data_IF_038304802942
#
_entry.id   IF_038304802942
#
_cell.length_a   1.000
_cell.length_b   1.000
_cell.length_c   1.000
_cell.angle_alpha   90.00
_cell.angle_beta   90.00
_cell.angle_gamma   90.00
#
_symmetry.space_group_name_H-M   'P 1'
#
loop_
_entity.id
_entity.type
_entity.pdbx_description
1 polymer ?
#
# COMPACT_ATOMS: atom_id res chain seq x y z
N UNK A 1 24.34 0.43 28.42
CA UNK A 1 24.83 0.68 27.39
C UNK A 1 25.46 -0.62 27.36
N UNK A 2 25.66 -1.52 25.94
CA UNK A 2 25.98 -2.75 26.46
C UNK A 2 27.43 -3.00 26.65
N UNK A 3 28.27 -4.25 26.97
CA UNK A 3 29.46 -4.31 27.12
C UNK A 3 30.25 -4.84 25.50
N UNK A 4 29.31 -5.09 24.52
CA UNK A 4 29.80 -5.46 23.19
C UNK A 4 30.24 -3.81 22.81
N UNK A 5 29.76 -2.87 22.77
CA UNK A 5 29.67 -1.50 22.47
C UNK A 5 31.22 -1.24 23.32
N UNK A 6 31.30 -1.10 24.07
CA UNK A 6 32.66 -0.81 25.33
C UNK A 6 33.97 -1.66 24.33
N UNK A 7 33.52 -3.16 23.90
CA UNK A 7 35.38 -4.08 23.44
C UNK A 7 35.05 -3.51 22.22
N UNK A 8 33.84 -3.27 20.92
CA UNK A 8 34.00 -2.43 19.86
C UNK A 8 34.48 -1.07 20.19
N UNK A 9 34.42 -0.11 20.85
CA UNK A 9 35.49 0.87 21.10
C UNK A 9 36.60 0.67 20.81
N UNK A 10 36.93 -0.15 21.92
CA UNK A 10 38.71 -0.41 22.51
C UNK A 10 39.04 -0.92 21.14
N UNK A 11 38.55 -1.96 20.87
CA UNK A 11 39.33 -2.31 19.08
C UNK A 11 39.58 -1.60 18.16
N UNK A 12 38.77 -0.62 17.80
CA UNK A 12 38.73 0.04 16.91
C UNK A 12 39.87 1.42 17.52
N UNK A 13 39.70 1.80 18.39
CA UNK A 13 40.98 2.94 19.36
C UNK A 13 42.36 2.28 19.34
N UNK A 14 42.62 0.55 19.41
CA UNK A 14 43.81 -0.46 19.20
C UNK A 14 43.73 0.22 17.86
N UNK A 15 43.44 -0.51 16.51
CA UNK A 15 43.48 -0.16 15.27
C UNK A 15 43.99 0.84 14.74
N UNK A 16 43.29 2.09 15.24
CA UNK A 16 43.78 3.26 14.82
C UNK A 16 45.21 3.33 15.27
N UNK A 17 46.11 3.26 16.26
CA UNK A 17 47.26 3.53 17.22
C UNK A 17 48.06 2.72 16.44
N UNK A 18 48.39 1.58 15.88
CA UNK A 18 49.12 0.54 15.59
C UNK A 18 48.85 -0.19 13.94
N UNK A 19 49.01 -0.09 13.14
CA UNK A 19 48.03 -0.73 12.06
C UNK A 19 48.76 -2.18 11.71
N UNK A 20 49.79 -2.65 12.63
CA UNK A 20 50.40 -3.97 12.50
C UNK A 20 50.08 -5.28 13.20
N UNK A 21 49.44 -6.21 12.56
CA UNK A 21 48.58 -7.37 13.14
C UNK A 21 49.44 -8.76 13.61
N UNK A 22 50.78 -8.42 14.05
CA UNK A 22 51.81 -9.01 14.68
C UNK A 22 51.95 -8.33 15.69
N UNK A 23 51.67 -7.19 16.32
CA UNK A 23 52.21 -6.39 17.41
C UNK A 23 50.88 -6.46 18.37
N UNK A 24 49.85 -6.71 17.71
CA UNK A 24 48.41 -6.76 18.30
C UNK A 24 48.52 -8.14 18.87
N UNK A 25 48.88 -9.26 18.93
CA UNK A 25 48.83 -10.06 19.02
C UNK A 25 50.03 -10.73 20.04
N UNK A 26 50.91 -9.82 20.17
CA UNK A 26 51.67 -9.71 21.03
C UNK A 26 51.64 -9.14 22.15
N UNK A 27 50.42 -7.98 22.12
CA UNK A 27 50.18 -6.85 23.52
C UNK A 27 49.00 -7.95 23.93
N UNK A 28 48.31 -8.45 23.25
CA UNK A 28 47.21 -9.29 23.60
C UNK A 28 48.09 -10.52 24.86
N UNK A 29 49.08 -11.09 24.66
CA UNK A 29 49.66 -12.20 24.84
C UNK A 29 50.45 -11.91 26.26
N UNK A 30 51.16 -10.41 26.39
CA UNK A 30 52.16 -9.68 26.78
C UNK A 30 51.36 -9.37 28.43
N UNK A 31 50.52 -8.68 28.05
CA UNK A 31 49.27 -8.32 28.97
C UNK A 31 48.94 -9.35 30.31
N UNK A 32 48.73 -10.88 29.76
CA UNK A 32 48.47 -11.78 30.21
C UNK A 32 49.23 -12.78 31.17
N UNK A 33 50.55 -12.14 31.52
CA UNK A 33 51.96 -12.42 32.23
C UNK A 33 51.98 -11.75 33.52
N UNK A 34 51.30 -10.26 33.50
CA UNK A 34 52.01 -9.50 34.40
C UNK A 34 50.57 -9.11 35.54
N UNK A 35 50.12 -10.08 35.85
CA UNK A 35 49.23 -9.34 37.35
C UNK A 35 50.23 -9.75 38.77
N UNK A 36 51.09 -8.59 39.10
CA UNK A 36 50.96 -8.59 40.26
C UNK A 36 49.90 -7.47 41.23
N UNK A 37 48.69 -7.98 42.17
CA UNK A 37 48.65 -7.09 43.35
C UNK A 37 48.09 -5.17 43.13
N UNK A 38 46.76 -5.60 43.22
CA UNK A 38 45.99 -4.63 44.30
C UNK A 38 44.58 -4.81 43.87
N UNK A 39 43.45 -4.26 45.05
CA UNK A 39 42.30 -5.07 45.75
C UNK A 39 40.97 -4.21 45.30
N UNK A 40 40.55 -5.13 43.97
CA UNK A 40 39.18 -4.87 43.24
C UNK A 40 38.44 -5.99 42.98
N UNK A 41 38.70 -7.07 44.02
CA UNK A 41 38.52 -8.32 43.95
C UNK A 41 36.85 -8.62 44.54
N UNK A 42 36.49 -7.89 45.35
CA UNK A 42 34.84 -7.82 45.48
C UNK A 42 33.60 -8.00 45.12
N UNK A 43 33.95 -7.31 43.51
CA UNK A 43 32.68 -6.82 42.92
C UNK A 43 32.59 -7.86 41.44
N UNK A 44 33.84 -7.52 41.14
CA UNK A 44 34.20 -9.06 39.72
C UNK A 44 33.96 -10.23 40.56
N UNK A 45 33.89 -10.72 41.80
CA UNK A 45 33.81 -12.20 42.03
C UNK A 45 31.93 -12.52 42.00
N UNK A 46 31.11 -11.15 42.27
CA UNK A 46 29.81 -11.19 41.74
C UNK A 46 29.52 -11.00 40.41
N UNK A 47 30.94 -10.75 39.59
CA UNK A 47 29.81 -10.87 38.19
C UNK A 47 30.16 -12.25 37.36
N UNK A 48 31.28 -12.60 37.95
CA UNK A 48 31.61 -14.24 37.37
C UNK A 48 30.93 -14.82 37.88
N UNK A 49 30.11 -14.92 39.07
CA UNK A 49 28.95 -16.09 39.63
C UNK A 49 27.75 -15.82 38.76
N UNK A 50 27.18 -14.60 38.14
CA UNK A 50 26.37 -14.21 37.65
C UNK A 50 26.58 -14.88 35.87
N UNK A 51 27.34 -14.69 35.23
CA UNK A 51 27.70 -15.13 33.85
C UNK A 51 27.73 -16.61 33.92
N UNK A 52 28.39 -17.62 34.94
CA UNK A 52 28.27 -18.90 34.67
C UNK A 52 27.42 -19.90 35.16
N UNK A 53 26.10 -19.49 35.08
CA UNK A 53 24.99 -20.27 34.87
C UNK A 53 25.13 -21.44 33.41
N UNK A 54 25.88 -22.54 34.31
CA UNK A 54 25.96 -23.73 33.17
C UNK A 54 25.02 -23.87 32.47
N UNK A 55 25.60 -23.63 30.57
CA UNK A 55 25.08 -23.64 29.78
C UNK A 55 25.86 -25.51 29.75
N UNK A 56 25.30 -26.13 29.59
CA UNK A 56 25.49 -27.66 29.05
C UNK A 56 25.88 -27.52 27.33
N UNK A 57 27.18 -27.36 27.46
CA UNK A 57 27.78 -27.83 25.77
C UNK A 57 27.88 -29.07 25.58
N UNK A 58 27.49 -30.00 24.44
CA UNK A 58 27.96 -31.38 24.45
C UNK A 58 29.15 -31.26 23.89
N UNK A 59 29.58 -32.57 24.94
CA UNK A 59 30.91 -32.77 24.81
C UNK A 59 31.42 -33.45 23.69
N UNK A 60 32.62 -32.13 22.93
CA UNK A 60 33.04 -32.92 21.54
C UNK A 60 34.50 -33.35 21.83
N UNK A 61 34.48 -34.42 21.83
CA UNK A 61 35.23 -35.41 21.90
C UNK A 61 36.69 -35.14 20.71
N UNK A 62 37.49 -34.38 20.40
CA UNK A 62 37.68 -34.31 19.07
C UNK A 62 38.85 -35.88 18.91
N UNK A 63 38.39 -36.69 18.11
CA UNK A 63 39.44 -38.23 18.18
C UNK A 63 40.01 -37.89 16.97
N UNK A 64 41.52 -37.76 17.30
CA UNK A 64 42.60 -37.40 16.15
C UNK A 64 42.84 -36.34 14.99
N UNK A 65 44.08 -35.96 15.20
CA UNK A 65 44.41 -34.74 14.06
C UNK A 65 44.85 -35.71 12.32
N UNK A 66 44.37 -35.75 11.93
CA UNK A 66 44.94 -36.10 10.37
C UNK A 66 45.48 -34.98 9.40
N UNK A 67 47.01 -35.06 9.04
CA UNK A 67 47.15 -34.11 8.13
C UNK A 67 47.19 -34.60 6.81
N UNK A 68 46.37 -33.91 5.77
CA UNK A 68 46.22 -34.05 4.51
C UNK A 68 46.73 -32.54 3.96
N UNK A 69 47.80 -33.05 2.72
CA UNK A 69 48.17 -31.99 1.99
C UNK A 69 47.37 -31.72 1.08
N UNK A 70 46.64 -30.24 1.15
CA UNK A 70 46.52 -29.68 -0.06
C UNK A 70 44.73 -30.43 -0.55
N UNK A 71 43.73 -30.32 -0.29
CA UNK A 71 42.42 -29.67 -0.34
C UNK A 71 41.54 -29.85 0.98
N UNK A 72 41.14 -28.57 1.14
CA UNK A 72 40.16 -28.53 2.13
C UNK A 72 38.30 -28.83 1.81
N UNK A 73 38.36 -30.38 2.32
CA UNK A 73 36.87 -30.53 2.32
C UNK A 73 36.69 -30.47 3.30
N UNK A 74 35.52 -30.32 4.39
CA UNK A 74 34.84 -30.47 5.63
C UNK A 74 33.44 -31.16 5.43
N UNK A 75 33.42 -32.02 5.28
CA UNK A 75 32.51 -33.33 5.99
C UNK A 75 31.68 -32.95 7.03
N UNK A 76 31.13 -31.47 7.87
CA UNK A 76 30.15 -31.24 8.21
C UNK A 76 28.63 -31.73 8.26
N UNK A 77 28.71 -32.93 8.92
CA UNK A 77 26.89 -33.04 9.19
C UNK A 77 26.05 -32.26 9.58
N UNK A 78 26.25 -31.00 9.39
CA UNK A 78 25.25 -29.41 9.60
C UNK A 78 23.98 -30.45 9.01
N UNK A 79 23.03 -30.21 9.62
CA UNK A 79 21.45 -30.27 8.81
C UNK A 79 21.51 -30.09 7.50
N UNK A 80 21.79 -30.71 5.94
CA UNK A 80 21.92 -30.34 5.00
C UNK A 80 20.90 -29.21 4.57
N UNK A 81 19.64 -29.09 5.17
CA UNK A 81 18.25 -28.32 4.72
C UNK A 81 19.15 -26.76 5.02
N UNK A 82 19.73 -26.34 5.63
CA UNK A 82 19.97 -24.96 5.99
C UNK A 82 21.41 -23.91 4.79
N UNK A 83 21.95 -25.24 4.56
CA UNK A 83 23.31 -25.14 3.94
C UNK A 83 22.87 -24.92 2.51
N UNK A 84 22.14 -25.56 1.73
CA UNK A 84 21.16 -25.92 0.59
C UNK A 84 20.52 -24.55 0.33
N UNK A 85 19.50 -24.04 1.90
CA UNK A 85 18.88 -23.14 1.66
C UNK A 85 19.64 -21.38 1.64
N UNK A 86 20.93 -21.49 1.95
CA UNK A 86 21.65 -20.65 2.06
C UNK A 86 22.27 -20.32 0.40
N UNK A 87 22.71 -21.52 0.28
CA UNK A 87 23.41 -21.87 -1.52
C UNK A 87 22.03 -21.00 -2.77
N UNK A 88 20.96 -21.43 -2.42
CA UNK A 88 19.88 -21.28 -3.49
C UNK A 88 19.24 -19.61 -2.95
N UNK A 89 19.38 -18.92 -1.59
CA UNK A 89 19.53 -17.73 -1.64
C UNK A 89 20.61 -16.60 -2.50
N UNK A 90 21.88 -17.24 -2.16
CA UNK A 90 22.87 -16.57 -2.62
C UNK A 90 22.94 -16.74 -4.19
N UNK A 91 22.16 -17.54 -5.07
CA UNK A 91 21.90 -17.64 -6.38
C UNK A 91 20.30 -16.95 -6.55
N UNK A 92 19.80 -16.44 -5.86
CA UNK A 92 18.70 -15.40 -6.58
C UNK A 92 19.01 -14.18 -6.27
N UNK A 93 19.84 -13.52 -4.98
CA UNK A 93 20.49 -12.15 -5.19
C UNK A 93 21.50 -12.03 -6.55
N UNK A 94 22.74 -13.11 -6.94
CA UNK A 94 23.14 -13.04 -8.15
C UNK A 94 22.20 -12.86 -9.28
N UNK A 95 20.99 -13.07 -9.19
CA UNK A 95 20.61 -13.28 -10.60
C UNK A 95 19.56 -12.00 -10.37
N UNK A 96 19.45 -11.29 -9.16
CA UNK A 96 18.75 -10.41 -8.99
C UNK A 96 19.97 -8.82 -9.23
N UNK A 97 20.90 -9.13 -9.25
CA UNK A 97 22.05 -8.44 -9.38
C UNK A 97 22.34 -8.11 -10.83
N UNK A 98 22.12 -9.01 -11.98
CA UNK A 98 22.12 -9.43 -12.93
C UNK A 98 21.60 -8.50 -13.96
N UNK A 99 19.89 -8.76 -13.36
CA UNK A 99 18.55 -7.55 -13.71
C UNK A 99 18.68 -6.59 -12.99
N UNK A 100 19.55 -5.95 -12.17
CA UNK A 100 19.95 -4.46 -12.07
C UNK A 100 21.05 -4.16 -12.71
N UNK A 101 22.02 -4.90 -13.17
CA UNK A 101 23.05 -4.46 -14.09
C UNK A 101 22.31 -4.46 -15.40
N UNK A 102 21.48 -5.10 -16.44
CA UNK A 102 20.51 -5.13 -17.23
C UNK A 102 19.70 -3.78 -17.45
N UNK A 103 19.06 -3.59 -16.14
CA UNK A 103 18.31 -2.29 -16.13
C UNK A 103 19.25 -0.84 -16.12
N UNK A 104 20.19 -0.95 -15.87
CA UNK A 104 21.38 0.18 -15.77
C UNK A 104 21.81 0.04 -17.23
N UNK A 105 21.93 -0.77 -18.22
CA UNK A 105 22.39 -1.13 -19.61
C UNK A 105 21.08 -0.40 -20.29
N UNK A 106 19.96 -0.55 -20.06
CA UNK A 106 18.59 -0.03 -20.86
C UNK A 106 18.17 -0.75 -21.17
N UNK A 107 18.46 -2.28 -20.72
CA UNK A 107 17.80 -3.70 -21.15
C UNK A 107 17.01 -3.87 -20.86
N UNK A 108 15.56 -3.17 -20.31
CA UNK A 108 14.16 -2.98 -19.39
C UNK A 108 13.32 -3.84 -19.65
N UNK A 109 13.35 -4.97 -21.10
CA UNK A 109 12.67 -5.85 -21.24
C UNK A 109 13.27 -6.95 -20.73
N UNK A 110 14.13 -7.57 -21.04
CA UNK A 110 15.26 -8.93 -20.39
C UNK A 110 15.96 -8.37 -18.95
N UNK A 111 15.91 -7.19 -18.44
CA UNK A 111 16.12 -7.14 -17.15
C UNK A 111 14.46 -7.41 -15.86
N UNK A 112 13.55 -7.03 -16.83
CA UNK A 112 12.42 -7.61 -16.29
C UNK A 112 11.97 -8.80 -16.02
N UNK A 113 12.18 -9.84 -17.24
CA UNK A 113 11.83 -11.06 -16.96
C UNK A 113 13.12 -11.60 -16.09
N UNK A 114 14.31 -11.20 -15.81
CA UNK A 114 15.47 -11.58 -15.22
C UNK A 114 15.21 -11.46 -13.67
N UNK A 115 14.26 -10.23 -13.28
CA UNK A 115 13.69 -9.97 -12.09
C UNK A 115 12.53 -10.43 -11.48
N UNK A 116 11.70 -11.14 -12.97
CA UNK A 116 10.70 -12.23 -12.30
C UNK A 116 10.78 -13.51 -12.10
N UNK A 117 12.13 -14.12 -12.55
CA UNK A 117 13.00 -15.39 -12.59
C UNK A 117 13.49 -15.01 -10.83
N UNK A 118 14.56 -13.74 -10.52
CA UNK A 118 14.58 -14.04 -8.84
C UNK A 118 13.63 -14.05 -8.49
N UNK A 119 13.02 -13.20 -8.03
CA UNK A 119 11.20 -13.17 -7.66
C UNK A 119 11.19 -14.55 -7.39
N UNK A 120 10.93 -15.51 -8.21
CA UNK A 120 10.21 -16.49 -8.16
C UNK A 120 11.22 -17.56 -7.31
N UNK A 121 12.96 -17.03 -7.35
CA UNK A 121 13.49 -18.11 -6.73
C UNK A 121 13.11 -17.63 -4.95
N UNK A 122 12.89 -16.41 -4.60
CA UNK A 122 12.60 -15.69 -3.49
C UNK A 122 11.49 -16.21 -2.54
N UNK A 123 10.70 -17.08 -3.55
CA UNK A 123 9.55 -17.24 -2.94
C UNK A 123 9.65 -18.47 -2.27
N UNK A 124 10.45 -19.45 -2.13
CA UNK A 124 11.09 -19.98 -1.26
C UNK A 124 12.01 -19.47 0.36
N UNK A 125 12.14 -18.59 0.38
CA UNK A 125 12.74 -17.91 1.56
C UNK A 125 11.86 -16.88 2.30
N UNK A 126 10.79 -16.02 1.59
CA UNK A 126 9.89 -15.00 1.94
C UNK A 126 9.20 -14.32 0.97
N UNK A 127 8.09 -13.92 1.58
CA UNK A 127 7.13 -13.27 0.25
C UNK A 127 7.62 -12.46 -0.11
N UNK A 128 8.04 -11.20 0.75
CA UNK A 128 8.39 -9.80 0.82
C UNK A 128 9.68 -9.84 -0.35
N UNK A 129 10.62 -10.24 -0.80
CA UNK A 129 11.95 -10.13 -1.48
C UNK A 129 11.40 -10.68 -2.70
N UNK A 130 10.68 -11.51 -3.01
CA UNK A 130 10.29 -11.78 -4.47
C UNK A 130 9.18 -10.60 -4.60
N UNK A 131 8.26 -10.34 -3.72
CA UNK A 131 7.75 -9.20 -4.04
C UNK A 131 8.16 -8.11 -4.68
N UNK A 132 9.23 -7.17 -3.74
CA UNK A 132 10.27 -6.23 -4.62
C UNK A 132 10.36 -6.90 -5.21
N UNK A 133 10.97 -8.36 -5.84
CA UNK A 133 11.72 -8.31 -7.57
C UNK A 133 10.41 -8.58 -8.21
N UNK A 134 9.15 -8.49 -8.02
CA UNK A 134 8.23 -8.44 -8.81
C UNK A 134 7.79 -6.58 -9.44
N UNK A 135 8.02 -6.07 -7.78
CA UNK A 135 7.75 -4.55 -8.22
C UNK A 135 8.72 -3.77 -9.10
N UNK A 136 10.37 -4.00 -8.97
CA UNK A 136 11.18 -3.85 -9.77
C UNK A 136 11.10 -4.27 -11.70
N UNK A 137 10.43 -5.30 -11.62
CA UNK A 137 9.55 -5.86 -13.08
C UNK A 137 8.99 -5.39 -13.66
N UNK A 138 7.87 -4.48 -13.10
CA UNK A 138 6.95 -3.67 -12.91
C UNK A 138 7.21 -2.34 -13.46
N UNK A 139 8.34 -2.05 -12.86
CA UNK A 139 9.15 -0.76 -13.34
C UNK A 139 9.74 -0.41 -14.46
N UNK A 140 10.46 -1.62 -14.78
CA UNK A 140 11.30 -2.35 -15.94
C UNK A 140 10.05 -2.52 -17.25
N UNK A 141 9.08 -3.16 -17.15
CA UNK A 141 7.91 -3.26 -18.11
C UNK A 141 7.52 -2.14 -18.65
N UNK A 142 7.24 -1.21 -17.74
CA UNK A 142 6.62 0.53 -17.64
C UNK A 142 7.59 0.94 -18.40
N UNK A 143 8.90 0.98 -18.46
CA UNK A 143 10.11 1.40 -18.92
C UNK A 143 10.00 0.89 -20.94
N UNK A 144 9.67 -0.64 -20.74
CA UNK A 144 9.98 -0.91 -22.12
C UNK A 144 8.46 -1.12 -22.89
N UNK A 145 7.19 -0.51 -22.17
CA UNK A 145 6.22 -0.28 -22.42
C UNK A 145 5.11 -1.20 -23.01
N UNK A 146 5.50 -2.18 -21.98
CA UNK A 146 5.04 -3.76 -21.97
C UNK A 146 3.92 -3.25 -21.37
N UNK A 147 2.85 -2.97 -21.35
CA UNK A 147 1.23 -2.62 -20.27
C UNK A 147 0.98 -3.66 -19.69
N UNK A 148 1.08 -4.72 -20.49
CA UNK A 148 0.42 -6.36 -19.99
C UNK A 148 1.10 -6.84 -19.04
N UNK A 149 2.16 -6.91 -19.58
CA UNK A 149 3.38 -7.93 -18.66
C UNK A 149 3.91 -7.11 -17.22
N UNK A 150 3.56 -5.77 -17.50
CA UNK A 150 3.55 -4.60 -15.96
C UNK A 150 2.18 -4.77 -15.36
N UNK A 151 1.22 -4.85 -15.68
CA UNK A 151 0.20 -4.95 -14.74
C UNK A 151 0.07 -6.85 -13.98
N UNK A 152 0.60 -7.39 -14.87
CA UNK A 152 0.71 -8.98 -14.37
C UNK A 152 1.71 -8.93 -13.47
N UNK A 153 3.21 -8.14 -13.60
CA UNK A 153 4.28 -7.95 -12.55
C UNK A 153 3.43 -7.60 -11.40
N UNK A 154 2.68 -6.75 -11.37
CA UNK A 154 2.56 -5.59 -10.20
C UNK A 154 1.08 -6.45 -9.31
N UNK A 155 0.95 -7.21 -10.09
CA UNK A 155 -0.70 -7.81 -9.71
C UNK A 155 0.30 -9.28 -8.96
N UNK A 156 1.39 -9.78 -9.20
CA UNK A 156 2.08 -10.87 -8.38
C UNK A 156 2.53 -9.64 -7.01
N UNK A 157 2.56 -8.60 -7.79
CA UNK A 157 4.01 -8.06 -6.23
C UNK A 157 2.79 -7.91 -5.41
N UNK A 158 1.50 -7.06 -5.58
CA UNK A 158 0.45 -6.93 -4.61
C UNK A 158 -0.19 -8.17 -3.53
N UNK A 159 -0.28 -9.41 -4.41
CA UNK A 159 -0.81 -10.39 -3.68
C UNK A 159 0.48 -10.84 -2.38
N UNK A 160 1.83 -10.78 -3.41
CA UNK A 160 2.89 -11.30 -2.73
C UNK A 160 3.32 -10.17 -1.13
N UNK A 161 2.77 -9.07 -1.15
CA UNK A 161 3.14 -8.21 -0.64
C UNK A 161 1.63 -8.73 0.82
N UNK A 162 0.58 -8.50 0.12
CA UNK A 162 -0.34 -8.80 0.98
C UNK A 162 -0.57 -10.56 2.13
N UNK A 163 0.40 -11.14 1.83
CA UNK A 163 0.69 -12.52 2.10
C UNK A 163 1.42 -11.94 3.65
N UNK A 164 2.35 -10.66 3.72
CA UNK A 164 2.96 -10.50 5.16
C UNK A 164 2.20 -9.59 5.42
N UNK A 165 1.73 -9.32 6.96
CA UNK A 165 0.62 -8.06 7.50
C UNK A 165 1.60 -6.78 7.69
N UNK A 166 3.30 -6.91 7.44
CA UNK A 166 3.70 -5.82 7.44
C UNK A 166 3.81 -5.11 6.65
N UNK A 167 3.54 -5.96 5.18
CA UNK A 167 3.61 -5.01 3.77
C UNK A 167 1.98 -4.85 3.46
N UNK A 168 1.22 -4.92 3.91
CA UNK A 168 -0.22 -4.76 4.07
C UNK A 168 -0.41 -3.18 3.15
N UNK A 169 -0.08 -2.30 4.27
CA UNK A 169 0.07 -0.60 3.24
C UNK A 169 0.51 -0.64 1.71
N UNK A 170 1.91 -1.51 1.86
CA UNK A 170 2.76 -1.48 0.29
C UNK A 170 1.95 -2.33 -0.71
N UNK A 171 1.03 -3.29 -0.32
CA UNK A 171 -0.33 -3.94 -1.13
C UNK A 171 -0.82 -3.52 -1.60
N UNK A 172 -1.90 -2.66 -0.58
CA UNK A 172 -2.89 -1.65 -0.75
C UNK A 172 -2.28 -0.59 -1.85
N UNK A 173 -0.79 0.08 -2.07
CA UNK A 173 -0.56 0.62 -3.02
C UNK A 173 -0.26 0.18 -4.44
N UNK A 174 0.20 -1.16 -4.02
CA UNK A 174 0.54 -1.77 -5.55
C UNK A 174 -1.06 -2.30 -5.90
N UNK A 175 -2.23 -2.34 -4.95
CA UNK A 175 -3.95 -2.20 -6.03
C UNK A 175 -4.26 -1.29 -6.50
N UNK A 176 -4.13 -0.03 -5.55
CA UNK A 176 -4.46 1.26 -5.95
C UNK A 176 -3.69 1.55 -7.37
N UNK A 177 -2.59 1.29 -7.67
CA UNK A 177 -2.19 1.92 -8.99
C UNK A 177 -2.23 0.40 -9.88
N UNK A 178 -2.73 -0.85 -9.45
CA UNK A 178 -3.37 -1.44 -10.86
C UNK A 178 -4.60 -1.21 -11.02
N UNK A 179 -5.45 -0.33 -10.08
CA UNK A 179 -6.80 -0.31 -10.24
C UNK A 179 -7.08 1.29 -11.19
N UNK A 180 -5.55 2.00 -10.86
CA UNK A 180 -5.82 3.02 -12.12
C UNK A 180 -5.30 2.52 -13.21
N UNK A 181 -4.31 1.71 -13.60
CA UNK A 181 -3.80 1.32 -14.74
C UNK A 181 -5.08 0.74 -15.61
N UNK A 182 -5.74 -0.31 -14.70
CA UNK A 182 -6.91 -1.05 -15.52
C UNK A 182 -8.18 0.00 -15.98
N UNK A 183 -8.20 0.97 -15.13
CA UNK A 183 -9.30 1.77 -15.74
C UNK A 183 -9.13 3.03 -17.30
N UNK A 184 -7.57 3.25 -16.81
CA UNK A 184 -7.04 3.72 -18.35
C UNK A 184 -7.29 2.60 -19.43
N UNK A 185 -7.38 1.72 -19.46
CA UNK A 185 -7.60 0.58 -20.48
C UNK A 185 -9.65 0.34 -20.70
N UNK A 186 -9.83 0.84 -19.93
CA UNK A 186 -11.77 1.03 -19.86
C UNK A 186 -12.53 -0.13 -19.15
N UNK A 187 -11.29 -0.93 -18.45
CA UNK A 187 -12.43 -2.12 -17.83
C UNK A 187 -12.31 -1.86 -16.29
N UNK A 188 -13.86 -1.05 -16.34
CA UNK A 188 -14.14 -0.63 -15.01
C UNK A 188 -14.78 -1.20 -13.96
N UNK A 189 -14.92 -2.49 -14.26
CA UNK A 189 -15.67 -3.66 -13.32
C UNK A 189 -14.00 -4.32 -12.57
N UNK A 190 -13.30 -4.37 -13.04
CA UNK A 190 -12.05 -5.21 -12.91
C UNK A 190 -11.22 -3.95 -11.84
N UNK A 191 -11.35 -2.51 -12.58
CA UNK A 191 -10.74 -1.47 -11.64
C UNK A 191 -11.67 -1.34 -10.29
N UNK A 192 -12.44 -1.49 -9.93
CA UNK A 192 -13.42 -1.64 -8.80
C UNK A 192 -12.85 -2.80 -8.10
N UNK A 193 -13.02 -4.27 -8.27
CA UNK A 193 -12.32 -4.79 -7.56
C UNK A 193 -11.09 -4.70 -6.97
N UNK A 194 -10.06 -3.95 -8.16
CA UNK A 194 -8.49 -3.70 -7.38
C UNK A 194 -8.71 -2.73 -6.31
N UNK A 195 -9.74 -1.52 -6.56
CA UNK A 195 -9.89 -0.16 -5.33
C UNK A 195 -10.83 -1.14 -4.10
N UNK A 196 -11.66 -1.68 -4.45
CA UNK A 196 -12.41 -2.44 -3.21
C UNK A 196 -10.97 -3.04 -2.23
N UNK A 197 -10.75 -3.87 -2.93
CA UNK A 197 -9.43 -4.99 -2.25
C UNK A 197 -8.12 -3.80 -1.85
N UNK A 198 -7.80 -2.56 -1.99
CA UNK A 198 -7.08 -1.72 -2.06
C UNK A 198 -7.56 -0.78 -0.65
N UNK A 199 -9.04 -0.45 -0.77
CA UNK A 199 -9.54 0.11 0.02
C UNK A 199 -9.56 -0.82 1.91
N UNK A 200 -10.18 -2.09 1.47
CA UNK A 200 -10.07 -2.59 2.91
C UNK A 200 -8.46 -3.36 3.43
N UNK A 201 -7.27 -3.18 2.48
CA UNK A 201 -6.32 -3.39 2.86
C UNK A 201 -5.47 -1.61 3.61
N UNK A 202 -6.45 -0.82 3.12
CA UNK A 202 -5.94 1.08 3.79
C UNK A 202 -6.82 0.91 5.44
N UNK A 203 -7.80 0.69 5.06
CA UNK A 203 -8.62 0.24 6.78
C UNK A 203 -7.63 -0.51 7.34
N UNK A 204 -7.50 -2.07 7.13
CA UNK A 204 -6.69 -2.87 7.78
C UNK A 204 -5.13 -2.50 8.72
N UNK A 205 -4.93 -1.32 7.84
CA UNK A 205 -3.59 -0.45 7.87
C UNK A 205 -3.77 0.64 8.92
N UNK A 206 -4.90 1.21 9.12
CA UNK A 206 -5.45 2.38 9.68
C UNK A 206 -4.80 3.66 8.49
N UNK A 207 -4.77 3.11 7.33
CA UNK A 207 -4.33 4.65 6.93
C UNK A 207 -5.62 5.04 5.76
N UNK A 208 -5.28 6.34 6.34
CA UNK A 208 -6.76 7.75 6.12
C UNK A 208 -6.39 7.68 4.49
N UNK A 209 -5.73 6.78 3.48
CA UNK A 209 -6.09 7.51 2.17
C UNK A 209 -7.15 6.21 1.86
N UNK A 210 -7.88 5.10 2.50
CA UNK A 210 -9.41 4.86 2.46
C UNK A 210 -10.07 5.57 1.78
N UNK A 211 -10.37 6.63 2.45
CA UNK A 211 -11.27 7.26 1.94
C UNK A 211 -11.64 7.76 0.82
N UNK A 212 -9.98 8.55 0.35
CA UNK A 212 -9.57 8.60 -0.89
C UNK A 212 -10.24 7.44 -1.78
N UNK A 213 -9.53 6.33 -1.95
CA UNK A 213 -9.87 5.17 -2.67
C UNK A 213 -11.74 5.00 -2.54
N UNK A 214 -12.10 5.07 -1.31
CA UNK A 214 -13.96 5.25 -1.29
C UNK A 214 -14.21 6.06 -2.43
N UNK A 215 -13.56 7.37 -2.55
CA UNK A 215 -13.96 8.35 -3.29
C UNK A 215 -13.77 7.82 -5.03
N UNK A 216 -13.23 6.69 -5.27
CA UNK A 216 -12.83 6.29 -6.50
C UNK A 216 -13.96 5.43 -7.03
N UNK A 217 -14.20 4.65 -5.97
CA UNK A 217 -14.88 3.63 -5.79
C UNK A 217 -16.18 4.15 -6.34
N UNK A 218 -16.82 4.88 -5.35
CA UNK A 218 -17.80 5.72 -5.86
C UNK A 218 -18.39 6.81 -6.69
N UNK A 219 -16.84 6.69 -7.54
CA UNK A 219 -17.27 7.53 -9.18
C UNK A 219 -17.36 6.32 -10.25
N UNK A 220 -16.30 5.38 -9.69
CA UNK A 220 -16.49 3.94 -10.75
C UNK A 220 -17.64 3.29 -10.55
N UNK A 221 -18.49 3.08 -9.67
CA UNK A 221 -19.61 2.36 -9.27
C UNK A 221 -20.80 3.63 -9.98
N UNK A 222 -20.78 5.02 -10.11
CA UNK A 222 -21.10 5.67 -10.53
C UNK A 222 -21.69 5.72 -12.23
N UNK A 223 -19.91 5.63 -12.86
CA UNK A 223 -19.91 5.20 -14.18
C UNK A 223 -20.74 3.62 -14.45
N UNK A 224 -20.62 2.99 -13.42
CA UNK A 224 -21.03 1.76 -14.11
C UNK A 224 -22.72 2.09 -13.80
N UNK A 225 -23.16 3.04 -14.01
CA UNK A 225 -24.70 2.87 -13.65
C UNK A 225 -25.66 2.49 -12.69
N UNK A 226 -24.50 1.89 -11.47
CA UNK A 226 -24.94 1.70 -10.38
C UNK A 226 -25.16 2.58 -9.50
N UNK A 227 -26.31 2.88 -9.43
CA UNK A 227 -26.58 4.17 -8.74
C UNK A 227 -27.00 4.56 -7.23
N UNK A 228 -27.37 3.27 -7.17
CA UNK A 228 -28.30 2.22 -5.57
C UNK A 228 -26.61 2.17 -4.62
N UNK A 229 -25.64 1.40 -4.80
CA UNK A 229 -24.60 1.13 -4.64
C UNK A 229 -23.60 2.67 -4.31
N UNK A 230 -23.67 3.42 -5.41
CA UNK A 230 -22.72 4.88 -5.87
C UNK A 230 -23.44 6.15 -4.46
N UNK A 231 -24.49 5.56 -4.49
CA UNK A 231 -25.25 6.38 -3.27
C UNK A 231 -24.46 6.35 -1.33
N UNK A 232 -24.88 4.87 -1.81
CA UNK A 232 -24.32 4.43 -0.24
C UNK A 232 -22.86 4.86 -0.09
N UNK A 233 -22.12 4.44 -0.84
CA UNK A 233 -20.41 4.75 -0.69
C UNK A 233 -20.42 6.30 -0.52
N UNK A 234 -21.09 7.27 -1.52
CA UNK A 234 -21.18 8.89 -0.72
C UNK A 234 -22.12 9.06 0.47
N UNK A 235 -22.91 8.64 0.86
CA UNK A 235 -23.47 8.58 2.56
C UNK A 235 -22.21 8.16 3.27
N UNK A 236 -21.89 6.76 3.43
CA UNK A 236 -20.65 6.51 4.14
C UNK A 236 -19.35 7.65 3.73
N UNK A 237 -19.25 8.21 3.43
CA UNK A 237 -17.74 9.30 3.31
C UNK A 237 -18.47 10.62 3.77
N UNK A 238 -20.18 11.16 3.27
CA UNK A 238 -20.28 12.51 4.33
C UNK A 238 -20.06 11.78 6.21
N UNK A 239 -20.67 10.40 6.18
CA UNK A 239 -20.83 10.53 7.32
C UNK A 239 -19.40 10.18 8.18
N UNK A 240 -18.68 9.34 7.49
CA UNK A 240 -16.88 9.64 7.84
C UNK A 240 -16.19 11.36 8.20
N UNK A 241 -16.75 11.87 7.11
CA UNK A 241 -15.98 13.42 6.91
C UNK A 241 -16.55 14.66 7.73
N UNK A 242 -17.83 14.27 8.12
CA UNK A 242 -18.20 15.63 9.37
C UNK A 242 -17.44 15.30 10.82
N UNK A 243 -16.93 14.55 11.10
CA UNK A 243 -16.35 14.54 12.13
C UNK A 243 -15.06 14.73 12.39
N UNK A 244 -14.56 15.14 10.94
CA UNK A 244 -13.14 15.61 10.62
C UNK A 244 -12.98 17.22 9.90
N UNK A 245 -12.78 18.64 10.80
CA UNK A 245 -12.73 19.80 10.69
C UNK A 245 -12.39 20.31 9.12
N UNK A 246 -11.31 19.28 8.40
CA UNK A 246 -10.88 19.47 7.28
C UNK A 246 -11.99 18.73 6.00
N UNK A 247 -12.18 17.90 6.22
CA UNK A 247 -12.98 17.00 5.52
C UNK A 247 -14.70 17.68 5.06
N UNK A 248 -15.10 18.26 6.08
CA UNK A 248 -16.70 19.09 6.33
C UNK A 248 -16.80 19.36 5.27
N UNK A 249 -16.10 20.22 4.35
CA UNK A 249 -15.89 20.94 3.22
C UNK A 249 -16.40 20.26 2.15
N UNK A 250 -15.69 19.05 2.02
CA UNK A 250 -16.55 18.18 1.00
C UNK A 250 -17.91 17.03 1.33
N UNK A 251 -18.67 17.54 2.61
CA UNK A 251 -20.06 16.66 2.75
C UNK A 251 -20.71 17.26 1.97
N UNK A 252 -21.32 18.15 1.59
CA UNK A 252 -22.39 19.00 0.81
C UNK A 252 -22.24 18.35 -0.79
N UNK A 253 -20.56 18.33 -1.55
CA UNK A 253 -20.49 17.24 -2.51
C UNK A 253 -21.01 15.96 -2.52
N UNK A 254 -21.06 15.22 -1.54
CA UNK A 254 -21.21 13.82 -0.97
C UNK A 254 -22.76 13.44 -1.15
N UNK A 255 -23.13 14.86 -0.63
CA UNK A 255 -24.85 14.38 -0.38
C UNK A 255 -25.58 15.14 -1.42
N UNK A 256 -25.16 16.14 -2.48
CA UNK A 256 -25.89 16.12 -3.61
C UNK A 256 -25.63 14.96 -4.77
N UNK A 257 -24.29 14.19 -4.39
CA UNK A 257 -24.03 13.45 -5.57
C UNK A 257 -24.81 12.37 -4.79
N UNK A 258 -25.26 11.73 -3.68
CA UNK A 258 -26.20 11.05 -2.89
C UNK A 258 -27.57 11.50 -3.61
N UNK A 259 -28.33 12.09 -3.76
CA UNK A 259 -29.60 12.44 -4.23
C UNK A 259 -29.38 12.87 -5.68
N UNK A 260 -28.62 13.23 -6.32
CA UNK A 260 -28.56 13.04 -8.00
C UNK A 260 -28.58 11.30 -8.65
N UNK A 261 -28.08 10.35 -7.48
CA UNK A 261 -28.16 9.14 -7.91
C UNK A 261 -29.48 8.72 -7.91
N UNK A 262 -30.41 8.95 -6.93
CA UNK A 262 -31.50 8.84 -6.74
C UNK A 262 -32.76 9.63 -7.73
N UNK A 263 -32.38 10.64 -8.18
CA UNK A 263 -32.70 11.21 -9.76
C UNK A 263 -32.68 10.06 -10.90
N UNK A 264 -31.22 9.93 -11.00
CA UNK A 264 -30.58 9.12 -12.12
C UNK A 264 -31.51 7.74 -12.05
N UNK A 265 -31.91 7.58 -10.99
CA UNK A 265 -32.73 6.04 -10.60
C UNK A 265 -34.31 6.34 -11.62
N UNK A 266 -34.71 7.90 -11.31
CA UNK A 266 -36.20 8.45 -11.98
C UNK A 266 -36.82 8.38 -10.80
N UNK A 267 -36.53 7.83 -9.77
CA UNK A 267 -37.74 7.89 -8.43
C UNK A 267 -37.67 9.23 -8.21
N UNK A 268 -38.10 10.55 -8.28
CA UNK A 268 -38.01 11.77 -7.85
C UNK A 268 -38.87 11.99 -5.65
N UNK A 269 -39.92 11.33 -5.84
CA UNK A 269 -40.66 11.16 -4.91
C UNK A 269 -39.75 10.40 -3.52
N UNK A 270 -38.32 9.42 -3.97
CA UNK A 270 -37.60 9.01 -3.01
C UNK A 270 -36.05 10.16 -2.89
N UNK A 271 -35.99 10.66 -4.00
CA UNK A 271 -35.32 12.21 -3.95
C UNK A 271 -35.30 13.20 -3.23
N UNK A 272 -37.24 13.11 -3.13
CA UNK A 272 -37.66 14.55 -2.36
C UNK A 272 -37.16 13.71 -0.50
N UNK A 273 -37.43 13.02 -0.41
CA UNK A 273 -37.47 12.33 0.97
C UNK A 273 -35.98 12.06 1.13
N UNK A 274 -35.12 11.81 1.18
CA UNK A 274 -33.15 11.40 0.88
C UNK A 274 -33.00 12.81 0.87
N UNK A 275 -33.42 13.89 0.00
CA UNK A 275 -32.90 15.43 0.37
C UNK A 275 -33.43 16.21 1.54
N UNK A 276 -34.67 15.79 2.13
CA UNK A 276 -35.09 16.39 3.39
C UNK A 276 -34.52 15.58 4.80
N UNK A 277 -33.97 14.07 4.51
CA UNK A 277 -33.69 13.34 5.50
C UNK A 277 -32.03 14.38 5.42
N UNK A 278 -31.31 14.40 4.63
CA UNK A 278 -29.86 14.61 4.61
C UNK A 278 -30.00 16.43 5.32
N UNK A 279 -31.18 17.09 5.33
CA UNK A 279 -31.02 18.61 5.86
C UNK A 279 -31.64 18.47 6.97
N UNK A 280 -32.04 17.44 7.65
CA UNK A 280 -32.30 17.12 8.32
C UNK A 280 -31.31 16.29 9.59
N UNK A 281 -30.44 15.64 9.17
CA UNK A 281 -29.36 15.29 9.58
C UNK A 281 -27.72 16.42 9.31
N UNK A 282 -28.05 16.69 8.32
CA UNK A 282 -26.94 17.64 7.91
C UNK A 282 -27.51 19.40 7.90
N UNK A 283 -27.43 20.17 9.18
CA UNK A 283 -27.93 21.16 9.44
C UNK A 283 -27.41 22.02 8.55
N UNK A 284 -26.16 22.05 8.72
CA UNK A 284 -25.03 23.30 7.71
C UNK A 284 -25.39 23.44 6.19
N UNK A 285 -26.16 21.57 5.40
CA UNK A 285 -26.19 21.51 4.25
C UNK A 285 -27.80 21.83 4.02
N UNK A 286 -28.80 21.54 4.66
CA UNK A 286 -29.87 22.09 4.84
C UNK A 286 -30.04 23.70 4.68
N UNK A 287 -29.38 24.37 5.00
CA UNK A 287 -28.96 25.89 4.66
C UNK A 287 -28.44 26.40 3.57
N UNK A 288 -27.78 25.37 2.58
CA UNK A 288 -26.81 25.98 1.53
C UNK A 288 -27.63 25.71 0.05
N UNK A 289 -26.91 26.40 -0.34
CA UNK A 289 -27.84 27.02 -1.75
C UNK A 289 -28.07 25.71 -2.64
N UNK A 290 -26.75 24.20 -2.47
CA UNK A 290 -26.94 23.42 -2.66
C UNK A 290 -28.45 22.72 -2.77
N UNK A 291 -29.08 22.59 -1.61
CA UNK A 291 -30.08 21.94 -1.19
C UNK A 291 -31.29 22.99 -1.51
N UNK A 292 -31.52 24.40 -1.71
CA UNK A 292 -32.40 25.01 -2.45
C UNK A 292 -32.50 24.28 -3.49
N UNK A 293 -31.31 24.86 -4.31
CA UNK A 293 -31.28 24.16 -5.91
C UNK A 293 -31.91 23.05 -6.17
N UNK A 294 -31.16 21.86 -5.27
CA UNK A 294 -31.70 20.29 -5.62
C UNK A 294 -33.57 20.30 -5.31
N UNK A 295 -33.66 21.21 -4.32
CA UNK A 295 -35.29 21.20 -3.60
C UNK A 295 -36.11 21.98 -4.74
N UNK A 296 -35.69 22.48 -5.27
CA UNK A 296 -36.20 23.55 -6.18
C UNK A 296 -36.49 22.73 -7.75
N UNK A 297 -35.07 22.26 -7.99
CA UNK A 297 -35.17 20.77 -9.37
C UNK A 297 -36.22 19.94 -9.18
N UNK A 298 -36.51 19.08 -8.24
CA UNK A 298 -37.18 18.21 -7.61
C UNK A 298 -39.02 19.29 -7.98
N UNK A 299 -39.02 19.87 -7.36
CA UNK A 299 -40.09 20.67 -7.15
C UNK A 299 -40.71 20.92 -8.68
N UNK A 300 -39.66 21.83 -9.52
CA UNK A 300 -40.15 21.95 -10.90
C UNK A 300 -40.70 20.89 -11.86
N UNK A 301 -39.71 19.30 -11.81
CA UNK A 301 -40.06 18.10 -12.19
C UNK A 301 -41.68 17.80 -11.59
N UNK A 302 -42.07 17.98 -10.59
CA UNK A 302 -43.14 17.25 -9.82
C UNK A 302 -44.53 18.25 -10.53
N UNK A 303 -44.09 19.65 -10.86
CA UNK A 303 -45.04 20.84 -11.99
C UNK A 303 -44.65 20.53 -13.39
N UNK A 304 -43.71 19.52 -14.19
CA UNK A 304 -43.64 19.71 -15.27
C UNK A 304 -43.28 21.10 -15.88
N UNK A 305 -42.42 21.59 -15.08
CA UNK A 305 -42.42 23.43 -15.53
C UNK A 305 -40.65 23.17 -15.76
N UNK A 306 -40.64 23.34 -17.11
CA UNK A 306 -39.48 22.84 -17.98
C UNK A 306 -38.48 24.30 -17.52
N UNK A 307 -39.02 25.77 -17.98
CA UNK A 307 -38.18 26.81 -17.35
C UNK A 307 -37.56 26.60 -15.61
N UNK A 308 -38.51 26.44 -14.72
CA UNK A 308 -38.37 26.32 -13.43
C UNK A 308 -36.41 25.02 -13.64
N UNK A 309 -36.94 24.35 -14.14
CA UNK A 309 -35.65 23.14 -13.93
C UNK A 309 -34.63 23.73 -14.92
N UNK A 310 -34.76 24.18 -15.87
CA UNK A 310 -33.83 24.85 -15.88
C UNK A 310 -32.85 25.76 -15.10
N UNK A 311 -33.45 26.87 -14.68
CA UNK A 311 -33.36 27.79 -13.61
C UNK A 311 -31.93 27.40 -12.59
N UNK A 312 -33.41 26.26 -12.18
CA UNK A 312 -32.44 25.71 -10.85
C UNK A 312 -31.29 24.32 -11.06
N UNK A 313 -31.56 23.41 -12.26
CA UNK A 313 -30.14 23.58 -12.81
C UNK A 313 -28.76 24.21 -12.99
N UNK A 314 -29.15 25.68 -13.97
CA UNK A 314 -27.75 26.55 -13.64
C UNK A 314 -27.83 26.58 -12.46
N UNK A 315 -28.49 26.96 -11.56
CA UNK A 315 -28.10 27.05 -10.13
C UNK A 315 -27.34 26.20 -9.33
N UNK A 316 -28.29 25.32 -9.12
CA UNK A 316 -26.84 23.78 -8.93
C UNK A 316 -25.61 23.63 -10.09
N UNK A 317 -25.49 23.89 -10.51
CA UNK A 317 -23.80 23.62 -11.64
C UNK A 317 -22.94 24.56 -10.86
N UNK A 318 -23.45 26.02 -10.73
CA UNK A 318 -22.61 27.25 -10.58
C UNK A 318 -22.31 26.93 -8.96
N UNK A 319 -23.25 26.47 -8.06
CA UNK A 319 -22.56 26.12 -7.08
C UNK A 319 -21.64 24.75 -6.56
N UNK A 320 -22.41 24.29 -7.66
CA UNK A 320 -21.48 22.57 -7.14
C UNK A 320 -20.35 22.38 -7.97
N UNK A 321 -20.40 23.02 -9.68
CA UNK A 321 -19.61 22.22 -10.72
C UNK A 321 -19.84 21.06 -10.99
N UNK A 322 -20.67 20.52 -11.33
CA UNK A 322 -21.47 19.48 -11.80
C UNK A 322 -19.62 18.72 -12.77
N UNK A 323 -20.08 17.68 -12.46
CA UNK A 323 -19.06 16.30 -12.96
C UNK A 323 -20.42 16.44 -14.51
N UNK A 324 -19.21 16.05 -15.47
CA UNK A 324 -20.29 15.80 -16.80
C UNK A 324 -21.39 14.76 -16.99
N UNK A 325 -21.23 13.82 -16.11
CA UNK A 325 -21.93 12.80 -16.28
C UNK A 325 -23.27 12.81 -15.54
N UNK A 326 -23.58 14.00 -14.93
CA UNK A 326 -24.29 14.68 -13.64
C UNK A 326 -25.15 15.50 -15.10
N UNK A 327 -24.56 16.45 -15.79
CA UNK A 327 -25.10 17.68 -17.01
C UNK A 327 -25.76 16.32 -18.02
N UNK A 328 -25.26 15.21 -18.37
CA UNK A 328 -25.55 14.64 -19.44
C UNK A 328 -27.34 13.60 -18.84
N UNK A 329 -27.40 13.37 -17.39
CA UNK A 329 -28.70 12.88 -16.76
C UNK A 329 -29.63 14.01 -16.52
N UNK A 330 -29.46 14.96 -16.31
CA UNK A 330 -29.99 16.09 -16.12
C UNK A 330 -30.65 17.03 -17.58
N UNK A 331 -30.14 16.88 -18.37
CA UNK A 331 -29.85 17.33 -19.78
C UNK A 331 -31.20 16.13 -20.05
N UNK A 332 -30.91 15.12 -20.22
CA UNK A 332 -31.86 14.23 -20.78
C UNK A 332 -33.60 14.03 -19.69
N UNK A 333 -33.25 14.46 -18.37
CA UNK A 333 -34.90 15.08 -17.99
C UNK A 333 -35.43 16.20 -18.13
N UNK A 334 -34.37 17.41 -18.78
CA UNK A 334 -34.71 18.68 -19.03
C UNK A 334 -35.45 18.71 -20.49
N UNK A 335 -34.60 17.80 -21.61
CA UNK A 335 -35.82 17.22 -22.85
C UNK A 335 -36.53 16.63 -22.85
N UNK A 336 -36.76 15.93 -21.96
CA UNK A 336 -38.10 14.70 -21.46
C UNK A 336 -39.15 16.37 -21.12
N UNK A 337 -38.58 16.76 -20.31
CA UNK A 337 -39.69 17.74 -19.50
C UNK A 337 -40.43 18.85 -20.97
N UNK A 338 -39.73 19.40 -21.76
CA UNK A 338 -39.91 20.12 -22.46
C UNK A 338 -40.63 19.76 -23.78
N UNK A 339 -40.39 18.27 -23.85
CA UNK A 339 -40.99 17.43 -24.74
C UNK A 339 -42.56 17.19 -24.24
N UNK A 340 -42.68 16.70 -23.02
CA UNK A 340 -44.25 16.77 -22.34
C UNK A 340 -44.95 18.42 -22.42
N UNK A 341 -44.23 19.35 -22.57
CA UNK A 341 -44.98 20.36 -22.07
C UNK A 341 -45.53 21.19 -23.62
N UNK A 342 -44.75 20.91 -24.42
CA UNK A 342 -45.15 20.90 -25.68
C UNK A 342 -46.18 19.74 -26.59
N UNK A 343 -46.61 19.07 -25.82
CA UNK A 343 -47.97 17.76 -25.92
C UNK A 343 -48.86 17.93 -25.05
N UNK A 344 -48.89 19.01 -23.88
CA UNK A 344 -50.21 19.18 -23.24
C UNK A 344 -50.28 20.83 -23.56
N UNK A 345 -50.25 21.56 -24.76
CA UNK A 345 -50.09 22.52 -25.68
C UNK A 345 -50.81 22.69 -26.58
#
# INVERSE_FOLDING_TARGET
MSAVILLGLVAVAAYKTKPDTPSFRKFITEESKTQSASPAKGWLNKITNAVTGVINLPDFKVTGWVKTDGTLSSSSSASSSSAHTAAQESRAEQEKEKAVRLKRDGKYAVAATTFLAAGRKYEQFGPYDAALCCEEAYKCFKQANDKSSAIDALHRSAILFNKDSRSTTRAARAYETLAENVRSTGDLTRSLEYYNTARDAFETAGDGRAKTILTNIADITLSLHNYTAARTHYETLAAESIDNSTLRFSVPKYLVNGVLCTVAEGDWVKAGKVLEGYGARYVAFGGSGEFGALKDLISAHDRFDADGFQKAYNDLNQSTLLPEQWKQVLLKVSDKLQNADVSFR
#
